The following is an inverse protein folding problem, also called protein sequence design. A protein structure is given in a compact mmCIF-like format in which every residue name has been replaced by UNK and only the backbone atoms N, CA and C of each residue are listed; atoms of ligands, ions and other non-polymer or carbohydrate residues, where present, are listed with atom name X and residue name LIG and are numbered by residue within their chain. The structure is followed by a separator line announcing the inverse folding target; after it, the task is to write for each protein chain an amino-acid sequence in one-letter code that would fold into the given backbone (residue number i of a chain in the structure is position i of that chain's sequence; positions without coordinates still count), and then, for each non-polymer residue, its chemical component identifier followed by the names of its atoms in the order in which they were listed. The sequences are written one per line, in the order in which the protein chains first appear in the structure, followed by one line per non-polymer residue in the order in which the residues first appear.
data_IF_006620911461
#
_entry.id   IF_006620911461
#
_cell.length_a   1.000
_cell.length_b   1.000
_cell.length_c   1.000
_cell.angle_alpha   90.00
_cell.angle_beta   90.00
_cell.angle_gamma   90.00
#
_symmetry.space_group_name_H-M   'P 1'
#
loop_
_entity.id
_entity.type
_entity.pdbx_description
1 polymer ?
#
# COMPACT_ATOMS: atom_id res chain seq x y z
N UNK A 1 -8.73 -16.16 -20.14
CA UNK A 1 -8.18 -16.19 -18.43
C UNK A 1 -6.27 -16.73 -18.43
N UNK A 2 -6.26 -17.85 -18.88
CA UNK A 2 -4.81 -18.38 -19.03
C UNK A 2 -3.80 -17.75 -19.95
N UNK A 3 -4.16 -16.87 -21.07
CA UNK A 3 -3.47 -16.23 -21.87
C UNK A 3 -2.79 -14.77 -21.13
N UNK A 4 -3.72 -14.31 -19.92
CA UNK A 4 -3.64 -13.10 -19.03
C UNK A 4 -2.41 -13.59 -18.10
N UNK A 5 -2.25 -15.16 -17.12
CA UNK A 5 -1.44 -15.61 -16.36
C UNK A 5 -0.16 -15.84 -17.17
N UNK A 6 -0.20 -16.50 -18.54
CA UNK A 6 1.18 -16.63 -19.19
C UNK A 6 1.89 -15.14 -19.05
N UNK A 7 1.02 -13.97 -20.04
CA UNK A 7 1.24 -12.93 -20.28
C UNK A 7 1.93 -12.10 -18.68
N UNK A 8 1.07 -12.46 -17.63
CA UNK A 8 2.08 -11.91 -16.31
C UNK A 8 3.16 -12.71 -15.71
N UNK A 9 3.54 -14.08 -15.93
CA UNK A 9 4.40 -14.73 -15.45
C UNK A 9 5.75 -14.00 -16.38
N UNK A 10 5.70 -14.10 -18.01
CA UNK A 10 6.42 -13.61 -18.91
C UNK A 10 7.58 -12.09 -18.22
N UNK A 11 6.15 -11.04 -18.26
CA UNK A 11 6.47 -9.88 -18.08
C UNK A 11 7.55 -9.99 -16.16
N UNK A 12 6.65 -10.30 -15.63
CA UNK A 12 7.38 -10.72 -14.10
C UNK A 12 9.23 -11.28 -14.27
N UNK A 13 9.01 -12.46 -14.79
CA UNK A 13 10.09 -13.18 -15.06
C UNK A 13 11.29 -12.38 -15.54
N UNK A 14 10.73 -11.60 -17.08
CA UNK A 14 11.81 -10.90 -17.47
C UNK A 14 12.21 -9.51 -16.57
N UNK A 15 11.27 -8.97 -15.80
CA UNK A 15 11.65 -7.63 -15.12
C UNK A 15 11.86 -7.31 -13.81
N UNK A 16 11.94 -8.93 -13.81
CA UNK A 16 12.89 -9.72 -12.20
C UNK A 16 14.13 -9.83 -12.47
N UNK A 17 14.57 -10.29 -13.42
CA UNK A 17 15.70 -11.02 -13.69
C UNK A 17 17.06 -9.83 -13.32
N UNK A 18 17.14 -8.76 -13.34
CA UNK A 18 18.41 -7.36 -13.08
C UNK A 18 17.90 -7.76 -11.22
N UNK A 19 16.32 -7.69 -10.60
CA UNK A 19 16.60 -7.42 -9.45
C UNK A 19 16.92 -9.04 -8.79
N UNK A 20 16.82 -10.14 -9.03
CA UNK A 20 17.25 -11.27 -8.63
C UNK A 20 18.56 -11.34 -8.90
N UNK A 21 19.29 -10.36 -9.85
CA UNK A 21 20.86 -10.36 -10.09
C UNK A 21 21.61 -9.55 -8.84
N UNK A 22 20.98 -8.73 -8.28
CA UNK A 22 21.14 -7.59 -7.63
C UNK A 22 21.10 -8.36 -6.05
N UNK A 23 19.88 -8.97 -5.86
CA UNK A 23 19.57 -9.68 -4.70
C UNK A 23 20.58 -10.63 -4.25
N UNK A 24 21.21 -11.65 -5.50
CA UNK A 24 21.91 -12.85 -5.32
C UNK A 24 23.15 -11.93 -5.10
N UNK A 25 23.75 -10.87 -5.68
CA UNK A 25 25.36 -10.10 -5.46
C UNK A 25 25.25 -9.83 -3.75
N UNK A 26 23.87 -9.31 -3.35
CA UNK A 26 23.63 -8.71 -1.51
C UNK A 26 24.15 -10.17 -1.17
N UNK A 27 23.58 -11.17 -1.42
CA UNK A 27 23.73 -12.58 -0.49
C UNK A 27 25.31 -12.61 -0.88
N UNK A 28 25.49 -12.74 -1.73
CA UNK A 28 27.09 -14.01 -2.04
C UNK A 28 28.00 -12.39 -1.25
N UNK A 29 27.79 -11.15 -1.82
CA UNK A 29 28.74 -10.26 -0.53
C UNK A 29 28.16 -9.11 -0.14
N UNK A 30 27.43 -9.75 1.50
CA UNK A 30 26.95 -8.86 2.29
C UNK A 30 27.98 -7.22 2.34
N UNK A 31 27.24 -6.39 2.50
CA UNK A 31 27.60 -4.71 2.75
C UNK A 31 28.08 -5.27 4.02
N UNK A 32 29.08 -4.81 3.89
CA UNK A 32 29.37 -3.98 6.15
C UNK A 32 28.14 -3.34 6.45
N UNK A 33 27.38 -2.38 5.78
CA UNK A 33 26.75 -1.87 6.10
C UNK A 33 25.22 -2.28 5.62
N UNK A 34 23.47 -1.70 6.41
CA UNK A 34 22.58 -2.28 5.89
C UNK A 34 22.52 -2.08 4.51
N UNK A 35 21.78 -3.38 3.82
CA UNK A 35 21.47 -2.73 2.34
C UNK A 35 20.39 -2.04 1.91
N UNK A 36 19.78 -1.49 0.74
CA UNK A 36 18.89 -0.58 0.38
C UNK A 36 17.61 -1.06 0.25
N UNK A 37 16.87 -1.46 1.71
CA UNK A 37 15.72 -2.33 1.49
C UNK A 37 14.41 -1.98 0.64
N UNK A 38 14.72 -0.47 0.85
CA UNK A 38 13.50 0.29 0.82
C UNK A 38 13.41 0.16 -0.67
N UNK A 39 14.86 0.50 -1.28
CA UNK A 39 14.65 0.71 -2.79
C UNK A 39 14.28 -0.62 -3.53
N UNK A 40 14.73 -1.92 -2.97
CA UNK A 40 14.59 -2.99 -3.50
C UNK A 40 13.26 -3.41 -3.73
N UNK A 41 12.59 -2.93 -2.75
CA UNK A 41 10.78 -3.34 -2.10
C UNK A 41 10.27 -2.50 -3.23
N UNK A 42 10.45 -1.22 -3.47
CA UNK A 42 10.18 -0.10 -4.65
C UNK A 42 10.66 -0.85 -5.37
N UNK A 43 11.40 -1.15 -5.95
CA UNK A 43 11.71 -2.16 -7.29
C UNK A 43 10.79 -3.06 -7.50
N UNK A 44 10.48 -3.93 -6.51
CA UNK A 44 9.60 -5.25 -6.20
C UNK A 44 8.63 -4.30 -6.67
N UNK A 45 7.71 -3.88 -6.07
CA UNK A 45 6.73 -3.35 -6.32
C UNK A 45 6.29 -2.96 -7.68
N UNK A 46 6.77 -2.35 -8.10
CA UNK A 46 6.98 -1.82 -9.23
C UNK A 46 6.97 -2.61 -10.71
N UNK A 47 8.13 -3.97 -10.20
CA UNK A 47 7.75 -4.91 -11.27
C UNK A 47 6.56 -6.03 -11.32
N UNK A 48 5.96 -5.86 -10.06
CA UNK A 48 4.76 -6.65 -9.73
C UNK A 48 3.45 -5.67 -10.33
N UNK A 49 3.39 -4.55 -10.30
CA UNK A 49 2.39 -3.90 -10.96
C UNK A 49 2.63 -3.45 -12.43
N UNK A 50 3.57 -3.03 -12.46
CA UNK A 50 3.95 -2.87 -14.37
C UNK A 50 3.64 -4.50 -14.61
N UNK A 51 3.84 -5.81 -14.38
CA UNK A 51 3.89 -7.38 -14.82
C UNK A 51 2.03 -7.61 -15.05
N UNK A 52 1.46 -7.01 -13.96
CA UNK A 52 -0.12 -6.51 -14.02
C UNK A 52 -0.76 -5.66 -14.84
N UNK A 53 -0.17 -4.43 -14.95
CA UNK A 53 -0.74 -3.74 -15.79
C UNK A 53 -0.89 -3.84 -17.39
N UNK A 54 0.61 -4.48 -18.01
CA UNK A 54 1.32 -5.45 -19.22
C UNK A 54 0.17 -6.63 -19.26
N UNK A 55 -0.56 -7.66 -18.45
CA UNK A 55 -1.23 -8.53 -18.46
C UNK A 55 -2.58 -8.04 -18.17
N UNK A 56 -3.15 -7.30 -17.30
CA UNK A 56 -4.42 -7.57 -17.56
C UNK A 56 -5.42 -5.99 -18.16
N UNK A 57 -4.27 -5.25 -19.04
CA UNK A 57 -4.33 -3.93 -19.21
C UNK A 57 -4.48 -2.83 -18.24
N UNK A 58 -4.14 -2.01 -19.14
CA UNK A 58 -4.49 -0.16 -17.92
C UNK A 58 -5.73 -0.07 -17.25
N UNK A 59 -5.97 -0.52 -15.71
CA UNK A 59 -6.60 -0.36 -15.00
C UNK A 59 -7.61 0.56 -14.90
N UNK A 60 -8.95 0.81 -15.37
CA UNK A 60 -9.85 1.77 -16.15
C UNK A 60 -10.03 2.94 -15.60
N UNK A 61 -9.77 4.09 -15.71
CA UNK A 61 -9.70 5.61 -14.47
C UNK A 61 -10.83 5.24 -13.60
N UNK A 62 -10.27 5.10 -12.27
CA UNK A 62 -10.99 4.85 -11.24
C UNK A 62 -12.56 5.76 -11.10
N UNK A 63 -13.78 5.28 -11.07
CA UNK A 63 -14.63 6.00 -10.97
C UNK A 63 -14.50 7.05 -9.94
N UNK A 64 -14.39 8.37 -9.91
CA UNK A 64 -14.49 9.18 -9.13
C UNK A 64 -14.78 9.15 -7.49
N UNK A 65 -16.10 8.50 -7.49
CA UNK A 65 -16.81 8.56 -6.39
C UNK A 65 -15.63 6.62 -5.57
N UNK A 66 -15.01 6.13 -5.84
CA UNK A 66 -14.92 5.19 -5.17
C UNK A 66 -13.81 5.90 -3.76
N UNK A 67 -13.80 6.57 -3.56
CA UNK A 67 -13.09 7.03 -2.43
C UNK A 67 -13.59 8.62 -2.04
N UNK A 68 -15.15 8.56 -1.66
CA UNK A 68 -15.85 9.13 -0.86
C UNK A 68 -15.25 9.28 0.47
N UNK A 69 -15.17 8.30 1.02
CA UNK A 69 -14.73 8.62 2.50
C UNK A 69 -13.75 8.51 2.91
N UNK A 70 -12.19 8.84 1.88
CA UNK A 70 -10.95 9.10 1.78
C UNK A 70 -10.65 10.60 2.12
N UNK A 71 -10.88 11.12 3.27
CA UNK A 71 -10.19 12.56 3.52
C UNK A 71 -8.99 12.77 3.92
N UNK A 72 -8.50 13.89 3.54
CA UNK A 72 -7.18 14.62 4.11
C UNK A 72 -6.71 13.89 5.52
N UNK A 73 -7.73 13.85 6.17
CA UNK A 73 -7.25 13.45 7.60
C UNK A 73 -6.85 11.98 7.71
N UNK A 74 -7.71 11.24 7.03
CA UNK A 74 -7.57 9.88 6.45
C UNK A 74 -5.94 9.88 5.64
N UNK A 75 -5.67 10.54 5.04
CA UNK A 75 -4.17 10.55 4.44
C UNK A 75 -3.02 11.01 5.05
N UNK A 76 -2.98 11.64 6.28
CA UNK A 76 -2.51 12.26 6.97
C UNK A 76 -2.17 11.20 8.18
N UNK A 77 -2.95 10.75 9.17
CA UNK A 77 -3.39 9.10 9.49
C UNK A 77 -1.96 7.95 8.69
N UNK A 78 -2.72 8.18 7.71
CA UNK A 78 -1.63 6.98 6.70
C UNK A 78 -0.60 7.06 6.90
N UNK A 79 -0.14 8.79 6.47
CA UNK A 79 1.09 8.64 6.45
C UNK A 79 1.91 9.26 7.78
N UNK A 80 1.37 9.37 8.83
CA UNK A 80 1.56 9.23 10.24
C UNK A 80 2.05 7.54 10.75
N UNK A 81 1.38 6.59 10.20
CA UNK A 81 1.21 5.05 10.80
C UNK A 81 2.77 5.18 9.81
N UNK A 82 2.85 5.26 8.06
CA UNK A 82 4.03 5.09 7.54
C UNK A 82 5.20 5.55 7.95
N UNK A 83 5.12 6.42 8.57
CA UNK A 83 6.48 7.37 8.53
C UNK A 83 7.04 6.79 10.13
N UNK A 84 5.84 6.26 11.24
CA UNK A 84 6.50 5.11 12.13
C UNK A 84 7.41 4.24 11.38
N UNK A 85 6.83 3.77 10.91
CA UNK A 85 6.98 2.18 10.54
C UNK A 85 8.19 2.12 9.37
N UNK A 86 8.40 3.62 9.04
CA UNK A 86 9.78 3.67 8.01
C UNK A 86 10.91 3.95 9.60
N UNK A 87 11.00 4.64 10.67
CA UNK A 87 11.78 5.12 11.40
C UNK A 87 12.28 4.17 12.08
N UNK A 88 10.65 2.43 12.28
CA UNK A 88 10.95 1.71 13.35
C UNK A 88 12.34 0.65 12.19
N UNK A 89 11.86 1.07 11.40
CA UNK A 89 13.28 0.12 10.54
C UNK A 89 14.54 0.73 10.15
N UNK A 90 14.82 1.84 10.28
CA UNK A 90 15.73 2.37 10.43
C UNK A 90 16.41 2.21 12.11
N UNK A 91 15.53 1.96 13.09
CA UNK A 91 16.19 2.45 14.04
C UNK A 91 17.06 0.96 14.63
N UNK A 92 17.81 1.33 15.48
CA UNK A 92 18.20 0.58 16.62
C UNK A 92 18.22 0.23 17.68
N UNK A 93 18.83 -0.73 18.56
CA UNK A 93 18.55 -1.08 19.83
C UNK A 93 17.04 -0.61 20.49
N UNK A 94 16.99 0.33 21.71
CA UNK A 94 15.98 0.42 22.86
C UNK A 94 15.04 1.31 21.65
N UNK A 95 15.32 2.14 20.63
CA UNK A 95 14.62 2.99 19.92
C UNK A 95 13.83 2.49 18.97
N UNK A 96 14.16 0.78 18.62
CA UNK A 96 13.32 -0.27 18.18
C UNK A 96 11.87 -0.15 18.67
N UNK A 97 12.00 -0.43 19.89
CA UNK A 97 10.94 -0.78 20.76
C UNK A 97 9.43 0.77 20.72
N UNK A 98 10.72 1.97 20.72
CA UNK A 98 10.00 2.67 20.81
C UNK A 98 8.99 2.78 19.55
N UNK A 99 9.78 2.84 18.90
CA UNK A 99 9.17 3.21 17.30
C UNK A 99 8.28 1.83 16.63
N UNK A 100 8.55 1.01 17.05
CA UNK A 100 7.56 -0.31 17.01
C UNK A 100 5.68 0.04 17.66
N UNK A 101 6.16 0.59 19.15
CA UNK A 101 4.70 1.10 19.76
C UNK A 101 4.51 2.03 19.27
N UNK A 102 5.17 3.06 18.96
CA UNK A 102 4.15 4.15 18.30
C UNK A 102 3.67 3.64 16.77
N UNK A 103 4.31 2.75 16.17
CA UNK A 103 3.70 2.40 14.96
C UNK A 103 2.29 1.64 14.96
N UNK A 104 2.28 0.85 15.88
CA UNK A 104 0.60 0.34 16.29
C UNK A 104 0.19 1.02 17.01
N UNK A 105 0.08 1.88 17.90
CA UNK A 105 -0.51 3.18 18.36
C UNK A 105 -1.49 3.45 16.68
N UNK A 106 -0.59 4.39 16.01
CA UNK A 106 -0.59 4.85 14.61
C UNK A 106 -1.65 4.00 14.15
N UNK A 107 -1.64 2.68 14.00
CA UNK A 107 -2.20 1.76 12.76
C UNK A 107 -3.29 1.11 13.65
N UNK A 108 -3.52 1.46 14.91
CA UNK A 108 -4.61 1.34 15.24
C UNK A 108 -5.49 2.69 15.06
N UNK A 109 -5.40 3.48 15.28
CA UNK A 109 -5.88 4.62 15.48
C UNK A 109 -6.10 5.20 13.95
N UNK A 110 -5.75 4.71 12.64
CA UNK A 110 -5.64 4.39 11.27
C UNK A 110 -7.17 3.86 11.16
N UNK A 111 -6.51 2.53 11.72
CA UNK A 111 -7.84 1.29 11.59
C UNK A 111 -9.52 1.96 11.70
N UNK A 112 -9.40 2.48 12.88
CA UNK A 112 -10.21 2.82 13.63
C UNK A 112 -11.35 4.14 12.53
N UNK A 113 -10.12 5.06 12.34
CA UNK A 113 -10.66 6.38 11.75
C UNK A 113 -11.02 5.81 10.05
N UNK A 114 -10.70 4.82 9.66
CA UNK A 114 -11.42 4.18 8.06
C UNK A 114 -12.52 3.79 8.41
N UNK A 115 -12.57 2.74 9.63
CA UNK A 115 -14.17 2.04 9.88
C UNK A 115 -15.13 3.04 10.06
N UNK A 116 -14.72 4.13 11.20
CA UNK A 116 -15.82 5.28 11.56
C UNK A 116 -16.23 6.14 10.00
N UNK A 117 -15.07 6.67 9.15
CA UNK A 117 -14.97 7.27 7.50
C UNK A 117 -16.46 6.32 6.79
N UNK A 118 -15.96 4.54 7.01
CA UNK A 118 -16.94 3.91 6.03
C UNK A 118 -18.31 3.94 6.65
N UNK A 119 -18.27 3.96 8.14
CA UNK A 119 -20.03 3.94 9.14
C UNK A 119 -20.81 5.34 8.15
N UNK A 120 -19.70 6.30 8.64
CA UNK A 120 -20.28 7.79 8.31
C UNK A 120 -20.83 7.98 6.78
N UNK A 121 -20.28 7.23 5.58
CA UNK A 121 -20.23 7.23 4.03
C UNK A 121 -21.90 6.14 3.96
N UNK A 122 -21.83 5.24 4.59
CA UNK A 122 -23.15 4.57 4.68
C UNK A 122 -24.36 5.42 5.36
N UNK A 123 -24.32 5.40 6.39
CA UNK A 123 -25.41 6.36 6.95
C UNK A 123 -25.72 7.79 6.27
N UNK A 124 -25.04 8.54 5.21
CA UNK A 124 -25.49 9.42 4.94
C UNK A 124 -25.91 9.13 3.85
N UNK A 125 -25.45 7.82 3.27
CA UNK A 125 -26.32 7.56 1.59
C UNK A 125 -27.61 6.90 2.17
N UNK A 126 -27.84 6.26 3.29
CA UNK A 126 -29.56 5.91 3.88
C UNK A 126 -30.40 7.08 3.59
N UNK A 127 -29.46 8.08 4.60
CA UNK A 127 -30.45 9.40 4.90
C UNK A 127 -31.04 9.61 3.82
N UNK A 128 -30.09 10.33 2.90
CA UNK A 128 -30.60 10.42 1.10
C UNK A 128 -31.40 10.68 0.70
N UNK A 129 -30.94 8.89 0.67
CA UNK A 129 -32.43 7.96 0.07
C UNK A 129 -33.64 7.87 0.91
N UNK A 130 -33.88 7.85 2.10
CA UNK A 130 -34.96 7.84 3.19
C UNK A 130 -35.45 9.38 2.46
N UNK A 131 -34.74 10.47 2.72
CA UNK A 131 -35.40 12.02 2.40
C UNK A 131 -35.93 11.69 1.01
N UNK A 132 -35.53 11.72 0.03
CA UNK A 132 -35.68 11.55 -1.54
C UNK A 132 -37.20 10.96 -1.85
N UNK A 133 -37.10 9.60 -0.86
CA UNK A 133 -38.58 8.78 -1.04
C UNK A 133 -39.87 9.28 -0.14
N UNK A 134 -39.75 10.19 0.61
CA UNK A 134 -39.92 11.22 1.83
C UNK A 134 -40.60 12.39 1.22
N UNK A 135 -40.00 12.72 -0.16
CA UNK A 135 -40.42 13.71 -0.20
C UNK A 135 -41.05 13.83 -2.35
N UNK A 136 -41.30 12.26 -2.38
CA UNK A 136 -42.03 12.01 -3.59
C UNK A 136 -43.53 11.57 -2.99
#
# INVERSE_FOLDING_TARGET
MLLYILLYQDTFRSSSAPLLSQLKRLVQHPPSSRPPIDDLNASLNNIIYRSLDSSVGDRPPRPSHWKKYWTQQLQDAADFRNRCYRRWRRAFGIDKVYWWHQHQQANVSFRQAVANAKRLQATQTTTSVVLILLSS
#
